data_IF_613323935227
#
_entry.id   IF_613323935227
#
_cell.length_a   1.000
_cell.length_b   1.000
_cell.length_c   1.000
_cell.angle_alpha   90.00
_cell.angle_beta   90.00
_cell.angle_gamma   90.00
#
_symmetry.space_group_name_H-M   'P 1'
#
loop_
_entity.id
_entity.type
_entity.pdbx_description
1 polymer ?
2 non-polymer ?
3 non-polymer ?
4 non-polymer ?
5 non-polymer ?
6 water ?
#
# COMPACT_ATOMS: atom_id res chain seq x y z
N UNK A 26 -14.93 -1.37 19.88
CA UNK A 26 -13.52 -1.66 19.44
C UNK A 26 -12.53 -0.53 19.74
N UNK A 27 -11.27 -0.92 19.97
CA UNK A 27 -10.19 0.01 20.34
C UNK A 27 -10.16 1.34 19.57
N UNK A 28 -10.50 1.29 18.27
CA UNK A 28 -10.39 2.46 17.40
C UNK A 28 -11.69 2.86 16.68
N UNK A 29 -12.80 2.22 17.02
CA UNK A 29 -14.08 2.49 16.35
C UNK A 29 -15.08 3.05 17.34
N UNK A 30 -15.67 4.19 16.97
CA UNK A 30 -16.62 4.90 17.80
C UNK A 30 -18.01 4.28 17.63
N UNK A 31 -18.72 4.11 18.75
CA UNK A 31 -20.10 3.64 18.77
C UNK A 31 -21.07 4.77 19.16
N UNK A 32 -22.29 4.68 18.61
CA UNK A 32 -23.47 5.41 19.10
C UNK A 32 -23.51 6.87 18.66
N UNK A 33 -22.53 7.28 17.87
CA UNK A 33 -22.48 8.65 17.38
C UNK A 33 -22.63 8.61 15.86
N UNK A 34 -23.40 9.58 15.37
CA UNK A 34 -23.61 9.77 13.94
C UNK A 34 -22.39 10.46 13.33
N UNK A 35 -21.68 9.74 12.43
CA UNK A 35 -20.51 10.31 11.73
C UNK A 35 -20.79 11.64 11.04
N UNK A 36 -22.01 11.85 10.57
CA UNK A 36 -22.37 13.09 9.88
C UNK A 36 -22.76 14.25 10.82
N UNK A 37 -22.67 14.03 12.13
CA UNK A 37 -22.66 15.13 13.10
C UNK A 37 -21.22 15.65 13.33
N UNK A 38 -20.23 14.97 12.75
CA UNK A 38 -18.82 15.39 12.78
C UNK A 38 -18.25 15.72 11.40
N UNK A 39 -18.59 14.90 10.41
CA UNK A 39 -18.00 14.99 9.06
C UNK A 39 -19.08 15.28 8.04
N UNK A 40 -18.84 16.25 7.17
CA UNK A 40 -19.80 16.56 6.12
C UNK A 40 -19.28 15.98 4.80
N UNK A 41 -20.11 15.20 4.13
CA UNK A 41 -19.83 14.74 2.77
C UNK A 41 -19.92 15.92 1.78
N UNK A 42 -18.87 16.12 1.01
CA UNK A 42 -18.80 17.16 -0.03
C UNK A 42 -19.10 16.56 -1.42
N UNK A 43 -18.67 15.33 -1.63
CA UNK A 43 -18.87 14.65 -2.89
C UNK A 43 -18.30 13.25 -2.87
N UNK A 44 -18.26 12.63 -4.05
CA UNK A 44 -17.72 11.28 -4.22
C UNK A 44 -16.32 11.36 -4.80
N UNK A 45 -15.40 10.62 -4.20
CA UNK A 45 -14.05 10.45 -4.74
C UNK A 45 -13.98 9.25 -5.69
N UNK A 46 -14.32 8.08 -5.17
CA UNK A 46 -14.30 6.85 -5.94
C UNK A 46 -15.50 5.97 -5.66
N UNK A 47 -15.40 4.73 -6.10
CA UNK A 47 -16.50 3.77 -6.02
C UNK A 47 -15.93 2.39 -6.38
N UNK A 48 -15.90 1.48 -5.41
CA UNK A 48 -15.40 0.12 -5.63
C UNK A 48 -16.19 -0.97 -4.91
N UNK A 49 -15.61 -2.17 -4.85
CA UNK A 49 -16.27 -3.37 -4.35
C UNK A 49 -16.88 -3.25 -2.94
N UNK A 50 -16.29 -2.42 -2.08
CA UNK A 50 -16.85 -2.17 -0.74
C UNK A 50 -17.69 -0.87 -0.72
N UNK A 51 -18.17 -0.47 -1.89
CA UNK A 51 -19.06 0.71 -2.01
C UNK A 51 -18.36 1.96 -2.51
N UNK A 52 -19.01 3.10 -2.27
CA UNK A 52 -18.50 4.41 -2.63
C UNK A 52 -17.60 4.97 -1.52
N UNK A 53 -16.58 5.71 -1.95
CA UNK A 53 -15.71 6.52 -1.07
C UNK A 53 -16.08 7.98 -1.29
N UNK A 54 -16.27 8.71 -0.19
CA UNK A 54 -16.71 10.11 -0.20
C UNK A 54 -15.57 11.04 0.18
N UNK A 55 -15.66 12.27 -0.34
CA UNK A 55 -14.83 13.38 0.12
C UNK A 55 -15.60 13.96 1.30
N UNK A 56 -15.00 13.91 2.49
CA UNK A 56 -15.64 14.42 3.70
C UNK A 56 -14.85 15.63 4.18
N UNK A 57 -15.51 16.50 4.92
CA UNK A 57 -14.87 17.66 5.53
C UNK A 57 -15.37 17.81 6.96
N UNK A 58 -14.43 17.87 7.90
CA UNK A 58 -14.71 18.02 9.33
C UNK A 58 -15.43 19.33 9.58
N UNK A 59 -16.53 19.26 10.31
CA UNK A 59 -17.44 20.41 10.44
C UNK A 59 -16.90 21.45 11.41
N UNK A 60 -16.07 21.03 12.34
CA UNK A 60 -15.38 21.95 13.24
C UNK A 60 -14.09 22.49 12.62
N UNK A 61 -13.22 21.61 12.15
CA UNK A 61 -11.84 21.99 11.76
C UNK A 61 -11.62 22.27 10.26
N UNK A 62 -12.55 21.86 9.41
CA UNK A 62 -12.42 21.88 7.95
C UNK A 62 -11.36 20.93 7.39
N UNK A 63 -10.79 20.06 8.21
CA UNK A 63 -9.84 19.06 7.72
C UNK A 63 -10.57 18.11 6.77
N UNK A 64 -9.94 17.81 5.64
CA UNK A 64 -10.51 16.96 4.61
C UNK A 64 -10.13 15.49 4.83
N UNK A 65 -11.04 14.61 4.41
CA UNK A 65 -10.87 13.16 4.57
C UNK A 65 -11.43 12.39 3.38
N UNK A 66 -10.88 11.20 3.17
CA UNK A 66 -11.56 10.19 2.36
C UNK A 66 -12.42 9.37 3.35
N UNK A 67 -13.73 9.33 3.10
CA UNK A 67 -14.65 8.52 3.89
C UNK A 67 -15.10 7.25 3.17
N UNK A 68 -14.60 6.12 3.64
CA UNK A 68 -15.13 4.82 3.25
C UNK A 68 -16.39 4.53 4.08
N UNK A 69 -17.47 4.13 3.41
CA UNK A 69 -18.70 3.72 4.08
C UNK A 69 -19.06 2.29 3.64
N UNK A 70 -18.88 1.35 4.56
CA UNK A 70 -19.01 -0.06 4.30
C UNK A 70 -20.29 -0.61 4.92
N UNK A 71 -21.18 -1.14 4.09
CA UNK A 71 -22.38 -1.81 4.56
C UNK A 71 -22.00 -3.08 5.30
N UNK A 72 -22.46 -3.19 6.54
CA UNK A 72 -22.30 -4.44 7.30
C UNK A 72 -23.68 -5.05 7.56
N UNK A 73 -23.85 -6.33 7.18
CA UNK A 73 -25.07 -7.06 7.49
C UNK A 73 -25.18 -7.33 9.00
N UNK A 74 -24.05 -7.45 9.68
CA UNK A 74 -24.03 -7.76 11.10
C UNK A 74 -22.81 -7.17 11.81
N UNK A 75 -22.68 -7.47 13.09
CA UNK A 75 -21.60 -6.94 13.92
C UNK A 75 -20.33 -7.80 13.87
N UNK A 76 -20.50 -9.11 13.71
CA UNK A 76 -19.36 -10.03 13.51
C UNK A 76 -18.51 -9.63 12.32
N UNK A 77 -19.12 -8.96 11.33
CA UNK A 77 -18.38 -8.47 10.17
C UNK A 77 -17.34 -7.40 10.52
N UNK A 78 -17.56 -6.68 11.62
CA UNK A 78 -16.58 -5.68 12.08
C UNK A 78 -15.19 -6.27 12.23
N UNK A 79 -15.11 -7.53 12.63
CA UNK A 79 -13.82 -8.23 12.77
C UNK A 79 -13.05 -8.35 11.48
N UNK A 80 -13.77 -8.41 10.36
CA UNK A 80 -13.13 -8.48 9.04
C UNK A 80 -12.39 -7.20 8.66
N UNK A 81 -12.76 -6.09 9.30
CA UNK A 81 -12.20 -4.78 8.93
C UNK A 81 -11.23 -4.24 9.97
N UNK A 82 -11.06 -4.99 11.07
CA UNK A 82 -10.29 -4.53 12.21
C UNK A 82 -8.77 -4.49 11.99
N UNK A 83 -8.22 -5.42 11.21
CA UNK A 83 -6.78 -5.43 10.99
C UNK A 83 -6.38 -4.17 10.24
N UNK A 84 -7.22 -3.75 9.29
CA UNK A 84 -6.99 -2.54 8.53
C UNK A 84 -7.01 -1.28 9.38
N UNK A 85 -8.06 -1.15 10.20
CA UNK A 85 -8.19 -0.04 11.14
C UNK A 85 -6.96 0.02 12.06
N UNK A 86 -6.56 -1.14 12.61
CA UNK A 86 -5.44 -1.22 13.54
C UNK A 86 -4.14 -0.82 12.87
N UNK A 87 -3.93 -1.24 11.63
CA UNK A 87 -2.74 -0.85 10.89
C UNK A 87 -2.74 0.67 10.69
N UNK A 88 -3.85 1.24 10.21
CA UNK A 88 -3.91 2.69 9.97
C UNK A 88 -3.71 3.51 11.23
N UNK A 89 -4.34 3.06 12.31
CA UNK A 89 -4.26 3.72 13.61
C UNK A 89 -2.87 3.57 14.24
N UNK A 90 -2.23 2.41 14.05
CA UNK A 90 -0.94 2.13 14.70
C UNK A 90 0.30 2.65 13.92
N UNK A 91 0.16 2.87 12.61
CA UNK A 91 1.30 3.36 11.78
C UNK A 91 1.52 4.85 11.98
N UNK A 92 2.78 5.25 12.08
CA UNK A 92 3.13 6.67 12.09
C UNK A 92 4.32 6.89 11.16
N UNK A 93 4.02 7.03 9.88
CA UNK A 93 5.04 7.27 8.85
C UNK A 93 4.52 8.33 7.89
N UNK A 94 5.39 9.27 7.46
CA UNK A 94 5.06 10.27 6.43
C UNK A 94 4.42 9.77 5.11
N UNK A 95 4.71 8.52 4.71
CA UNK A 95 4.27 7.99 3.43
C UNK A 95 3.23 6.88 3.55
N UNK A 96 2.59 6.81 4.72
CA UNK A 96 1.43 6.00 4.97
C UNK A 96 0.31 6.91 5.45
N UNK A 97 -0.89 6.70 4.90
CA UNK A 97 -2.09 7.47 5.29
C UNK A 97 -2.52 7.16 6.72
N UNK A 98 -2.91 8.22 7.42
CA UNK A 98 -3.33 8.13 8.80
C UNK A 98 -4.85 7.98 8.98
N UNK A 99 -5.23 7.31 10.07
CA UNK A 99 -6.64 7.20 10.46
C UNK A 99 -7.06 8.47 11.17
N UNK A 100 -8.12 9.12 10.68
CA UNK A 100 -8.70 10.32 11.36
C UNK A 100 -9.85 9.97 12.29
N UNK A 101 -10.62 8.93 11.93
CA UNK A 101 -11.83 8.54 12.68
C UNK A 101 -12.38 7.24 12.13
N UNK A 102 -13.12 6.53 12.96
CA UNK A 102 -13.93 5.40 12.52
C UNK A 102 -15.20 5.30 13.38
N UNK A 103 -16.33 5.06 12.73
CA UNK A 103 -17.64 4.99 13.38
C UNK A 103 -18.40 3.74 12.93
N UNK A 104 -19.11 3.11 13.86
CA UNK A 104 -20.11 2.09 13.52
C UNK A 104 -21.46 2.73 13.82
N UNK A 105 -22.25 2.98 12.78
CA UNK A 105 -23.53 3.67 12.90
C UNK A 105 -24.56 3.19 11.87
N UNK A 106 -25.74 2.79 12.34
CA UNK A 106 -26.83 2.33 11.47
C UNK A 106 -26.31 1.33 10.42
N UNK A 107 -25.64 0.30 10.91
CA UNK A 107 -25.18 -0.84 10.10
C UNK A 107 -24.10 -0.53 9.08
N UNK A 108 -23.43 0.62 9.23
CA UNK A 108 -22.30 0.95 8.35
C UNK A 108 -21.05 1.23 9.17
N UNK A 109 -19.92 0.75 8.68
CA UNK A 109 -18.63 1.13 9.21
C UNK A 109 -18.08 2.29 8.39
N UNK A 110 -17.89 3.44 9.04
CA UNK A 110 -17.24 4.60 8.43
C UNK A 110 -15.77 4.64 8.81
N UNK A 111 -14.90 4.76 7.81
CA UNK A 111 -13.45 4.91 8.03
C UNK A 111 -13.02 6.21 7.37
N UNK A 112 -12.49 7.12 8.17
CA UNK A 112 -11.98 8.42 7.70
C UNK A 112 -10.46 8.47 7.73
N UNK A 113 -9.91 8.78 6.55
CA UNK A 113 -8.49 8.63 6.25
C UNK A 113 -7.97 9.96 5.75
N UNK A 114 -6.76 10.37 6.14
CA UNK A 114 -6.27 11.67 5.67
C UNK A 114 -6.35 11.74 4.19
N UNK A 115 -6.76 12.92 3.74
CA UNK A 115 -7.07 13.16 2.36
C UNK A 115 -5.78 13.45 1.58
N UNK A 116 -5.65 12.79 0.43
CA UNK A 116 -4.54 13.03 -0.49
C UNK A 116 -5.16 13.68 -1.70
N UNK A 117 -4.91 14.98 -1.84
CA UNK A 117 -5.64 15.83 -2.82
C UNK A 117 -5.36 15.49 -4.27
N UNK A 118 -4.22 14.86 -4.54
CA UNK A 118 -3.83 14.48 -5.88
C UNK A 118 -4.44 13.20 -6.44
N UNK A 119 -5.13 12.41 -5.61
CA UNK A 119 -5.70 11.15 -6.10
C UNK A 119 -4.64 10.11 -6.36
N UNK A 120 -5.04 8.97 -6.95
CA UNK A 120 -4.12 7.85 -7.13
C UNK A 120 -3.27 8.02 -8.40
N UNK A 121 -2.11 7.37 -8.42
CA UNK A 121 -1.16 7.47 -9.51
C UNK A 121 -1.77 7.01 -10.84
N UNK A 122 -2.53 5.90 -10.79
CA UNK A 122 -3.19 5.38 -11.97
C UNK A 122 -4.30 6.30 -12.53
N UNK A 123 -4.95 7.04 -11.64
CA UNK A 123 -5.97 8.01 -12.04
C UNK A 123 -5.34 9.21 -12.77
N UNK A 124 -4.19 9.67 -12.29
CA UNK A 124 -3.41 10.69 -13.01
C UNK A 124 -3.01 10.23 -14.43
N UNK A 125 -2.42 9.03 -14.57
CA UNK A 125 -2.02 8.52 -15.89
C UNK A 125 -3.17 8.42 -16.90
N UNK A 126 -4.36 8.04 -16.42
CA UNK A 126 -5.56 8.02 -17.27
C UNK A 126 -6.08 9.41 -17.60
N UNK A 127 -5.95 10.36 -16.67
CA UNK A 127 -6.35 11.75 -16.94
C UNK A 127 -5.41 12.43 -17.98
N UNK A 128 -4.11 12.27 -17.79
CA UNK A 128 -3.11 12.80 -18.71
C UNK A 128 -2.89 11.89 -19.92
N UNK A 129 -3.46 10.69 -19.88
CA UNK A 129 -3.31 9.69 -20.95
C UNK A 129 -1.85 9.40 -21.33
N UNK A 130 -0.99 9.34 -20.31
CA UNK A 130 0.40 8.98 -20.49
C UNK A 130 0.98 8.38 -19.22
N UNK A 131 2.07 7.61 -19.36
CA UNK A 131 2.74 7.09 -18.17
C UNK A 131 3.52 8.16 -17.41
N UNK A 132 4.04 7.82 -16.24
CA UNK A 132 5.04 8.68 -15.59
C UNK A 132 6.39 8.67 -16.36
N UNK A 133 7.17 9.76 -16.27
CA UNK A 133 8.56 9.76 -16.74
C UNK A 133 9.40 9.00 -15.74
N UNK A 134 10.63 8.68 -16.10
CA UNK A 134 11.51 7.95 -15.19
C UNK A 134 11.78 8.71 -13.90
N UNK A 135 12.01 10.02 -13.97
CA UNK A 135 12.34 10.80 -12.78
C UNK A 135 11.14 10.85 -11.80
N UNK A 136 9.93 10.80 -12.35
CA UNK A 136 8.71 10.76 -11.59
C UNK A 136 8.58 9.41 -10.93
N UNK A 137 8.88 8.34 -11.66
CA UNK A 137 8.83 6.98 -11.08
C UNK A 137 9.82 6.86 -9.91
N UNK A 138 11.01 7.45 -10.05
CA UNK A 138 12.03 7.35 -8.98
C UNK A 138 11.56 7.95 -7.66
N UNK A 139 10.82 9.05 -7.73
CA UNK A 139 10.27 9.68 -6.55
C UNK A 139 9.18 8.82 -5.90
N UNK A 140 8.22 8.36 -6.69
CA UNK A 140 7.18 7.52 -6.18
C UNK A 140 7.78 6.26 -5.58
N UNK A 141 8.75 5.68 -6.29
CA UNK A 141 9.42 4.46 -5.86
C UNK A 141 10.20 4.68 -4.57
N UNK A 142 10.93 5.78 -4.48
CA UNK A 142 11.75 6.06 -3.30
C UNK A 142 10.88 6.20 -2.04
N UNK A 143 9.77 6.94 -2.16
CA UNK A 143 8.84 7.18 -1.07
C UNK A 143 7.98 5.93 -0.76
N UNK A 144 7.50 5.26 -1.81
CA UNK A 144 6.77 4.00 -1.64
C UNK A 144 7.61 2.97 -0.88
N UNK A 145 8.90 2.93 -1.20
CA UNK A 145 9.85 2.03 -0.55
C UNK A 145 10.12 2.37 0.92
N UNK A 146 10.14 3.67 1.25
CA UNK A 146 10.25 4.10 2.64
C UNK A 146 9.06 3.53 3.42
N UNK A 147 7.85 3.70 2.90
CA UNK A 147 6.61 3.17 3.49
C UNK A 147 6.68 1.65 3.74
N UNK A 148 7.05 0.89 2.72
CA UNK A 148 7.14 -0.57 2.81
C UNK A 148 8.15 -1.05 3.82
N UNK A 149 9.29 -0.35 3.85
CA UNK A 149 10.37 -0.70 4.76
C UNK A 149 9.86 -0.54 6.18
N UNK A 150 9.19 0.58 6.44
CA UNK A 150 8.51 0.81 7.72
C UNK A 150 7.51 -0.31 8.04
N UNK A 151 6.62 -0.61 7.11
CA UNK A 151 5.68 -1.70 7.30
C UNK A 151 6.38 -3.02 7.67
N UNK A 152 7.37 -3.40 6.87
CA UNK A 152 8.05 -4.68 7.08
C UNK A 152 8.80 -4.74 8.40
N UNK A 153 9.44 -3.62 8.77
CA UNK A 153 10.07 -3.48 10.07
C UNK A 153 9.08 -3.68 11.22
N UNK A 154 7.85 -3.23 11.01
CA UNK A 154 6.76 -3.39 11.97
C UNK A 154 5.89 -4.65 11.74
N UNK A 155 6.39 -5.60 10.94
CA UNK A 155 5.77 -6.93 10.77
C UNK A 155 4.40 -6.85 10.06
N UNK A 156 4.26 -5.84 9.20
CA UNK A 156 3.11 -5.69 8.34
C UNK A 156 3.49 -6.03 6.89
N UNK A 157 2.68 -6.85 6.24
CA UNK A 157 2.73 -7.09 4.78
C UNK A 157 1.53 -6.34 4.19
N UNK A 158 1.76 -5.43 3.23
CA UNK A 158 0.65 -4.68 2.57
C UNK A 158 -0.29 -5.61 1.79
N UNK A 159 0.31 -6.39 0.90
CA UNK A 159 -0.37 -7.45 0.15
C UNK A 159 -1.26 -6.98 -1.03
N UNK A 160 -1.37 -5.68 -1.26
CA UNK A 160 -2.10 -5.19 -2.43
C UNK A 160 -1.47 -3.92 -2.99
N UNK A 161 -0.15 -3.93 -3.09
CA UNK A 161 0.57 -2.81 -3.68
C UNK A 161 0.22 -2.75 -5.19
N UNK A 162 -0.16 -1.56 -5.62
CA UNK A 162 -0.41 -1.22 -7.01
C UNK A 162 -0.54 0.28 -7.13
N UNK A 163 -0.51 0.81 -8.36
CA UNK A 163 -0.53 2.27 -8.59
C UNK A 163 -1.82 2.93 -8.04
N UNK A 164 -2.92 2.19 -8.05
CA UNK A 164 -4.18 2.66 -7.49
C UNK A 164 -4.22 2.87 -6.00
N UNK A 165 -3.24 2.29 -5.28
CA UNK A 165 -3.14 2.45 -3.82
C UNK A 165 -1.99 3.33 -3.37
N UNK A 166 -1.44 4.08 -4.33
CA UNK A 166 -0.41 5.08 -4.08
C UNK A 166 -1.03 6.42 -4.44
N UNK A 167 -1.17 7.31 -3.45
CA UNK A 167 -1.86 8.58 -3.58
C UNK A 167 -0.89 9.76 -3.53
N UNK A 168 -1.21 10.78 -4.30
CA UNK A 168 -0.40 12.00 -4.34
C UNK A 168 -0.96 13.02 -3.37
N UNK A 169 -0.09 13.61 -2.56
CA UNK A 169 -0.47 14.73 -1.70
C UNK A 169 -0.38 16.04 -2.51
N UNK A 170 -0.99 17.10 -2.00
CA UNK A 170 -0.93 18.44 -2.60
C UNK A 170 0.52 18.96 -2.81
N UNK A 171 1.45 18.53 -1.96
CA UNK A 171 2.84 18.99 -1.98
C UNK A 171 3.76 18.18 -2.90
N UNK A 172 3.20 17.20 -3.61
CA UNK A 172 3.98 16.37 -4.53
C UNK A 172 4.64 15.17 -3.88
N UNK A 173 4.22 14.82 -2.68
CA UNK A 173 4.66 13.58 -2.05
C UNK A 173 3.60 12.51 -2.27
N UNK A 174 3.92 11.29 -1.85
CA UNK A 174 2.96 10.19 -1.91
C UNK A 174 2.67 9.62 -0.52
N UNK A 175 1.50 9.02 -0.42
CA UNK A 175 1.13 8.16 0.71
C UNK A 175 0.54 6.87 0.19
N UNK A 176 0.94 5.78 0.82
CA UNK A 176 0.42 4.42 0.59
C UNK A 176 -0.89 4.22 1.36
N UNK A 177 -1.86 3.61 0.68
CA UNK A 177 -3.18 3.39 1.21
C UNK A 177 -3.63 1.95 0.92
N UNK A 178 -4.87 1.68 1.35
CA UNK A 178 -5.59 0.40 1.23
C UNK A 178 -4.94 -0.81 1.92
N UNK A 179 -5.16 -0.91 3.21
CA UNK A 179 -4.67 -2.01 4.01
C UNK A 179 -5.77 -3.02 4.24
N UNK A 180 -6.73 -3.06 3.32
CA UNK A 180 -7.88 -3.94 3.40
C UNK A 180 -7.58 -5.42 3.40
N UNK A 181 -6.45 -5.83 2.82
CA UNK A 181 -6.04 -7.25 2.88
C UNK A 181 -4.64 -7.44 3.49
N UNK A 182 -4.12 -6.42 4.15
CA UNK A 182 -2.82 -6.50 4.81
C UNK A 182 -2.76 -7.54 5.95
N UNK A 183 -1.54 -8.03 6.22
CA UNK A 183 -1.28 -8.91 7.35
C UNK A 183 -0.38 -8.18 8.37
N UNK A 184 -0.71 -8.31 9.66
CA UNK A 184 0.08 -7.74 10.75
C UNK A 184 0.43 -8.88 11.69
N UNK A 185 1.70 -9.26 11.71
CA UNK A 185 2.15 -10.44 12.43
C UNK A 185 2.60 -10.15 13.87
N UNK A 186 2.32 -8.94 14.37
CA UNK A 186 2.82 -8.50 15.68
C UNK A 186 2.26 -9.29 16.87
N UNK A 187 0.95 -9.50 16.89
CA UNK A 187 0.30 -10.18 18.00
C UNK A 187 0.63 -11.70 17.99
N UNK A 188 0.65 -12.27 16.77
CA UNK A 188 1.01 -13.67 16.53
C UNK A 188 2.52 -13.95 16.83
N UNK A 189 3.41 -13.00 16.50
CA UNK A 189 4.82 -13.06 16.93
C UNK A 189 4.93 -13.03 18.46
N UNK A 190 4.28 -12.05 19.10
CA UNK A 190 4.23 -11.94 20.57
C UNK A 190 3.63 -13.17 21.26
N UNK A 191 2.60 -13.76 20.64
CA UNK A 191 1.97 -14.98 21.16
C UNK A 191 2.90 -16.19 21.08
N UNK A 192 3.50 -16.39 19.89
CA UNK A 192 4.35 -17.55 19.65
C UNK A 192 5.69 -17.52 20.43
N UNK A 193 6.23 -16.33 20.73
CA UNK A 193 7.42 -16.24 21.61
C UNK A 193 7.11 -16.56 23.08
N UNK A 194 5.82 -16.54 23.43
CA UNK A 194 5.37 -16.74 24.81
C UNK A 194 5.48 -18.21 25.21
N UNK A 195 6.39 -18.52 26.14
CA UNK A 195 6.46 -19.84 26.75
C UNK A 195 6.73 -19.76 28.26
N UNK A 196 6.49 -20.88 28.96
CA UNK A 196 6.75 -21.01 30.40
C UNK A 196 7.45 -22.35 30.66
N UNK A 197 8.33 -22.37 31.66
CA UNK A 197 9.09 -23.58 31.96
C UNK A 197 10.18 -23.77 30.92
N UNK A 198 11.00 -24.79 31.12
CA UNK A 198 12.23 -24.93 30.36
C UNK A 198 11.96 -25.65 29.03
N UNK A 199 12.30 -25.01 27.91
CA UNK A 199 11.91 -25.49 26.59
C UNK A 199 12.94 -26.43 25.93
N UNK A 200 13.08 -27.60 26.55
CA UNK A 200 14.02 -28.65 26.12
C UNK A 200 13.72 -29.12 24.70
N UNK A 201 12.46 -28.99 24.29
CA UNK A 201 11.97 -29.58 23.05
C UNK A 201 11.95 -28.59 21.88
N UNK A 202 12.47 -27.38 22.09
CA UNK A 202 12.23 -26.29 21.16
C UNK A 202 13.21 -26.40 20.00
N UNK A 203 12.69 -26.31 18.77
CA UNK A 203 13.48 -26.42 17.57
C UNK A 203 14.43 -25.23 17.44
N UNK A 204 15.62 -25.45 16.88
CA UNK A 204 16.62 -24.41 16.85
C UNK A 204 16.28 -23.17 16.03
N UNK A 205 15.43 -23.33 15.02
CA UNK A 205 14.99 -22.21 14.23
C UNK A 205 14.01 -21.33 15.01
N UNK A 206 13.33 -21.93 15.99
CA UNK A 206 12.46 -21.20 16.92
C UNK A 206 13.31 -20.56 18.01
N UNK A 207 14.33 -21.26 18.48
CA UNK A 207 15.32 -20.70 19.41
C UNK A 207 15.99 -19.47 18.78
N UNK A 208 16.40 -19.59 17.52
CA UNK A 208 17.11 -18.54 16.81
C UNK A 208 16.24 -17.44 16.19
N UNK A 209 14.93 -17.49 16.44
CA UNK A 209 13.98 -16.48 15.92
C UNK A 209 13.98 -16.41 14.39
N UNK A 210 13.99 -17.59 13.77
CA UNK A 210 14.01 -17.77 12.32
C UNK A 210 12.78 -18.59 11.91
N UNK A 211 11.65 -18.30 12.57
CA UNK A 211 10.36 -18.79 12.17
C UNK A 211 9.94 -17.94 10.98
N UNK A 212 8.89 -18.36 10.28
CA UNK A 212 8.42 -17.59 9.13
C UNK A 212 7.93 -16.15 9.46
N UNK A 213 7.52 -15.88 10.70
CA UNK A 213 7.07 -14.54 11.10
C UNK A 213 8.23 -13.52 11.11
N UNK A 214 9.44 -14.01 11.34
CA UNK A 214 10.62 -13.17 11.49
C UNK A 214 11.54 -13.18 10.28
N UNK A 215 11.36 -14.14 9.37
CA UNK A 215 12.15 -14.18 8.14
C UNK A 215 11.50 -13.34 7.05
N UNK A 216 12.31 -12.81 6.10
CA UNK A 216 11.86 -11.96 5.01
C UNK A 216 10.86 -12.57 4.02
N UNK A 217 10.77 -13.90 4.00
CA UNK A 217 10.14 -14.66 2.92
C UNK A 217 8.77 -14.10 2.49
N UNK A 218 7.82 -14.05 3.41
CA UNK A 218 6.45 -13.58 3.13
C UNK A 218 6.33 -12.06 2.85
N UNK A 219 7.19 -11.26 3.46
CA UNK A 219 7.25 -9.80 3.21
C UNK A 219 7.74 -9.48 1.78
N UNK A 220 8.60 -10.34 1.25
CA UNK A 220 9.09 -10.17 -0.12
C UNK A 220 8.03 -10.21 -1.22
N UNK A 221 6.83 -10.71 -0.93
CA UNK A 221 5.73 -10.64 -1.88
C UNK A 221 5.41 -9.16 -2.21
N UNK A 222 5.54 -8.26 -1.24
CA UNK A 222 5.40 -6.81 -1.51
C UNK A 222 6.45 -6.26 -2.47
N UNK A 223 7.66 -6.82 -2.42
CA UNK A 223 8.75 -6.37 -3.29
C UNK A 223 8.47 -6.64 -4.75
N UNK A 224 7.97 -7.82 -5.04
CA UNK A 224 7.53 -8.18 -6.37
C UNK A 224 6.43 -7.23 -6.86
N UNK A 225 5.41 -6.97 -6.06
CA UNK A 225 4.34 -6.03 -6.43
C UNK A 225 4.84 -4.62 -6.66
N UNK A 226 5.85 -4.20 -5.91
CA UNK A 226 6.56 -2.95 -6.16
C UNK A 226 7.09 -2.91 -7.60
N UNK A 227 7.80 -3.97 -8.01
CA UNK A 227 8.30 -4.11 -9.39
C UNK A 227 7.22 -4.00 -10.47
N UNK A 228 6.08 -4.66 -10.26
CA UNK A 228 4.96 -4.58 -11.20
C UNK A 228 4.36 -3.15 -11.25
N UNK A 229 4.25 -2.51 -10.09
CA UNK A 229 3.75 -1.13 -10.02
C UNK A 229 4.64 -0.17 -10.78
N UNK A 230 5.95 -0.40 -10.76
CA UNK A 230 6.91 0.41 -11.52
C UNK A 230 6.71 0.30 -13.04
N UNK A 231 6.52 -0.93 -13.52
CA UNK A 231 6.16 -1.16 -14.90
C UNK A 231 4.79 -0.54 -15.20
N UNK A 232 3.82 -0.72 -14.30
CA UNK A 232 2.50 -0.06 -14.42
C UNK A 232 2.65 1.49 -14.58
N UNK A 233 3.54 2.10 -13.81
CA UNK A 233 3.82 3.54 -13.92
C UNK A 233 4.59 3.95 -15.20
N UNK A 234 5.43 3.03 -15.69
CA UNK A 234 6.20 3.22 -16.91
C UNK A 234 5.35 3.07 -18.16
N UNK A 235 4.24 2.33 -18.06
CA UNK A 235 3.49 1.88 -19.24
C UNK A 235 1.96 2.01 -19.11
N UNK A 236 1.52 2.73 -18.06
CA UNK A 236 0.10 2.95 -17.74
C UNK A 236 -0.63 1.71 -17.21
N UNK A 237 -0.51 0.58 -17.89
CA UNK A 237 -1.16 -0.63 -17.46
C UNK A 237 -0.12 -1.64 -17.06
N UNK A 238 -0.51 -2.61 -16.17
CA UNK A 238 0.41 -3.63 -15.73
C UNK A 238 0.63 -4.73 -16.77
N UNK A 239 1.74 -5.47 -16.63
CA UNK A 239 1.96 -6.61 -17.51
C UNK A 239 0.76 -7.54 -17.55
N UNK A 240 0.48 -8.02 -18.76
CA UNK A 240 -0.58 -8.98 -19.10
C UNK A 240 -1.98 -8.39 -19.07
N UNK A 241 -2.10 -7.06 -19.09
CA UNK A 241 -3.40 -6.39 -19.10
C UNK A 241 -4.25 -6.73 -20.32
N UNK A 242 -3.62 -7.23 -21.38
CA UNK A 242 -4.29 -7.56 -22.62
C UNK A 242 -4.90 -8.96 -22.64
N UNK A 243 -4.51 -9.80 -21.68
CA UNK A 243 -5.02 -11.15 -21.62
C UNK A 243 -6.43 -11.24 -21.04
N UNK A 244 -7.11 -12.32 -21.37
CA UNK A 244 -8.31 -12.70 -20.63
C UNK A 244 -7.90 -12.77 -19.17
N UNK A 245 -8.63 -12.07 -18.27
CA UNK A 245 -8.29 -12.13 -16.84
C UNK A 245 -8.13 -13.54 -16.26
N UNK A 246 -8.84 -14.54 -16.78
CA UNK A 246 -8.69 -15.93 -16.34
C UNK A 246 -7.31 -16.55 -16.55
N UNK A 247 -6.53 -15.95 -17.46
CA UNK A 247 -5.21 -16.43 -17.86
C UNK A 247 -4.06 -15.81 -17.09
N UNK A 248 -4.30 -14.71 -16.39
CA UNK A 248 -3.22 -13.91 -15.79
C UNK A 248 -2.39 -14.68 -14.72
N UNK A 249 -3.04 -15.41 -13.84
CA UNK A 249 -2.32 -16.16 -12.80
C UNK A 249 -1.45 -17.25 -13.42
N UNK A 250 -1.99 -18.00 -14.38
CA UNK A 250 -1.21 -18.97 -15.14
C UNK A 250 0.00 -18.35 -15.85
N UNK A 251 -0.23 -17.22 -16.52
CA UNK A 251 0.80 -16.46 -17.19
C UNK A 251 1.93 -16.03 -16.23
N UNK A 252 1.59 -15.52 -15.06
CA UNK A 252 2.61 -15.20 -14.04
C UNK A 252 3.42 -16.46 -13.64
N UNK A 253 2.72 -17.55 -13.33
CA UNK A 253 3.35 -18.87 -13.07
C UNK A 253 4.30 -19.35 -14.18
N UNK A 254 3.84 -19.35 -15.45
CA UNK A 254 4.59 -19.91 -16.58
C UNK A 254 5.78 -19.07 -17.01
N UNK A 255 5.63 -17.76 -16.89
CA UNK A 255 6.52 -16.82 -17.57
C UNK A 255 7.74 -16.47 -16.75
N UNK A 256 8.81 -16.12 -17.45
CA UNK A 256 9.88 -15.37 -16.82
C UNK A 256 9.31 -14.04 -16.28
N UNK A 257 10.01 -13.44 -15.32
CA UNK A 257 9.52 -12.16 -14.83
C UNK A 257 9.42 -11.11 -15.92
N UNK A 258 8.43 -10.21 -15.80
CA UNK A 258 8.25 -9.19 -16.84
C UNK A 258 9.35 -8.16 -16.84
N UNK A 259 9.57 -7.56 -18.00
CA UNK A 259 10.53 -6.51 -18.22
C UNK A 259 9.78 -5.33 -18.89
N UNK A 260 10.45 -4.18 -18.96
CA UNK A 260 9.89 -3.01 -19.66
C UNK A 260 9.76 -3.29 -21.16
N UNK A 261 8.60 -2.94 -21.72
CA UNK A 261 8.27 -3.24 -23.14
C UNK A 261 9.17 -2.55 -24.15
N UNK A 262 9.57 -1.31 -23.88
CA UNK A 262 10.46 -0.54 -24.77
C UNK A 262 11.70 -0.15 -23.97
N UNK A 263 12.59 -1.11 -23.71
CA UNK A 263 13.72 -0.89 -22.80
C UNK A 263 14.70 0.25 -23.11
N UNK A 264 14.78 0.69 -24.37
CA UNK A 264 15.65 1.82 -24.75
C UNK A 264 15.21 3.11 -24.07
N UNK A 265 13.93 3.21 -23.72
CA UNK A 265 13.36 4.40 -23.08
C UNK A 265 13.83 4.61 -21.65
N UNK A 266 14.45 3.60 -21.05
CA UNK A 266 14.65 3.60 -19.59
C UNK A 266 16.13 3.40 -19.25
N UNK A 267 16.52 3.86 -18.08
CA UNK A 267 17.92 3.79 -17.67
C UNK A 267 18.31 2.39 -17.19
N UNK A 268 19.61 2.13 -17.18
CA UNK A 268 20.16 0.88 -16.67
C UNK A 268 19.81 0.69 -15.20
N UNK A 269 19.70 1.80 -14.47
CA UNK A 269 19.37 1.77 -13.04
C UNK A 269 17.91 1.41 -12.78
N UNK A 270 17.01 1.92 -13.63
CA UNK A 270 15.62 1.49 -13.62
C UNK A 270 15.57 -0.01 -13.91
N UNK A 271 16.16 -0.43 -15.02
CA UNK A 271 16.11 -1.82 -15.42
C UNK A 271 16.73 -2.77 -14.37
N UNK A 272 17.80 -2.34 -13.73
CA UNK A 272 18.51 -3.14 -12.72
C UNK A 272 17.73 -3.23 -11.41
N UNK A 273 17.11 -2.12 -11.00
CA UNK A 273 16.22 -2.09 -9.85
C UNK A 273 15.06 -3.09 -10.01
N UNK A 274 14.41 -3.06 -11.18
CA UNK A 274 13.34 -4.01 -11.49
C UNK A 274 13.77 -5.47 -11.34
N UNK A 275 14.99 -5.79 -11.77
CA UNK A 275 15.48 -7.16 -11.68
C UNK A 275 15.71 -7.65 -10.27
N UNK A 276 15.99 -6.74 -9.34
CA UNK A 276 16.16 -7.12 -7.94
C UNK A 276 14.81 -7.41 -7.27
N UNK A 277 13.76 -6.78 -7.80
CA UNK A 277 12.36 -6.93 -7.35
C UNK A 277 11.65 -8.12 -7.99
N UNK A 278 11.80 -8.20 -9.30
CA UNK A 278 11.10 -9.16 -10.13
C UNK A 278 11.98 -10.38 -10.37
N UNK A 279 12.12 -11.15 -9.31
CA UNK A 279 12.99 -12.28 -9.22
C UNK A 279 12.19 -13.39 -8.59
N UNK A 280 11.96 -14.50 -9.29
CA UNK A 280 11.12 -15.60 -8.79
C UNK A 280 11.74 -16.36 -7.62
N UNK A 281 13.06 -16.46 -7.57
CA UNK A 281 13.72 -17.07 -6.43
C UNK A 281 13.63 -16.08 -5.26
N UNK A 282 12.76 -16.39 -4.30
CA UNK A 282 12.42 -15.47 -3.21
C UNK A 282 13.65 -15.15 -2.37
N UNK A 283 14.49 -16.17 -2.12
CA UNK A 283 15.75 -15.95 -1.40
C UNK A 283 16.64 -14.93 -2.10
N UNK A 284 16.64 -14.91 -3.43
CA UNK A 284 17.48 -14.00 -4.23
C UNK A 284 16.87 -12.62 -4.46
N UNK A 285 15.55 -12.51 -4.30
CA UNK A 285 14.88 -11.22 -4.41
C UNK A 285 15.31 -10.37 -3.25
N UNK A 286 15.50 -9.07 -3.52
CA UNK A 286 16.00 -8.14 -2.52
C UNK A 286 14.92 -7.80 -1.51
N UNK A 287 15.35 -7.51 -0.28
CA UNK A 287 14.50 -6.92 0.75
C UNK A 287 14.41 -5.41 0.52
N UNK A 288 13.42 -4.77 1.14
CA UNK A 288 13.25 -3.33 1.10
C UNK A 288 14.48 -2.63 1.65
N UNK A 289 15.05 -3.22 2.70
CA UNK A 289 16.32 -2.76 3.26
C UNK A 289 17.45 -2.66 2.20
N UNK A 290 17.67 -3.75 1.48
CA UNK A 290 18.65 -3.79 0.40
C UNK A 290 18.35 -2.79 -0.73
N UNK A 291 17.09 -2.72 -1.16
CA UNK A 291 16.67 -1.81 -2.23
C UNK A 291 16.88 -0.31 -1.94
N UNK A 292 16.85 0.06 -0.67
CA UNK A 292 17.09 1.45 -0.24
C UNK A 292 18.51 1.94 -0.54
N UNK A 293 19.43 0.99 -0.72
CA UNK A 293 20.81 1.31 -1.06
C UNK A 293 21.02 1.35 -2.57
N UNK A 294 19.99 1.04 -3.35
CA UNK A 294 20.08 1.04 -4.80
C UNK A 294 20.06 2.48 -5.35
N UNK A 295 20.94 2.77 -6.33
CA UNK A 295 21.02 4.14 -6.89
C UNK A 295 19.74 4.67 -7.54
N UNK A 296 18.86 3.79 -8.02
CA UNK A 296 17.57 4.22 -8.58
C UNK A 296 16.70 5.00 -7.57
N UNK A 297 16.86 4.73 -6.28
CA UNK A 297 16.12 5.48 -5.26
C UNK A 297 16.99 6.49 -4.50
N UNK A 298 18.23 6.75 -4.94
CA UNK A 298 19.01 7.82 -4.33
C UNK A 298 18.56 9.17 -4.91
N UNK A 299 17.38 9.62 -4.48
CA UNK A 299 16.80 10.91 -4.84
C UNK A 299 16.27 11.59 -3.57
N UNK A 300 16.24 12.91 -3.58
CA UNK A 300 15.77 13.65 -2.40
C UNK A 300 14.99 14.92 -2.76
N UNK A 301 14.38 14.93 -3.95
CA UNK A 301 13.53 16.04 -4.37
C UNK A 301 12.32 15.49 -5.08
N UNK A 302 11.15 16.07 -4.79
CA UNK A 302 9.89 15.66 -5.37
C UNK A 302 9.46 16.56 -6.53
N UNK A 303 10.36 17.43 -6.99
CA UNK A 303 10.05 18.40 -8.04
C UNK A 303 9.43 17.79 -9.31
N UNK A 304 9.94 16.63 -9.79
CA UNK A 304 9.24 15.99 -10.91
C UNK A 304 7.76 15.67 -10.64
N UNK A 305 7.44 15.26 -9.42
CA UNK A 305 6.05 15.01 -9.06
C UNK A 305 5.24 16.29 -8.89
N UNK A 306 5.86 17.35 -8.36
CA UNK A 306 5.18 18.64 -8.29
C UNK A 306 4.80 19.15 -9.67
N UNK A 307 5.64 18.87 -10.68
CA UNK A 307 5.38 19.27 -12.07
C UNK A 307 4.23 18.47 -12.65
N UNK A 308 4.22 17.17 -12.37
CA UNK A 308 3.15 16.30 -12.83
C UNK A 308 1.78 16.69 -12.26
N UNK A 309 1.71 16.85 -10.93
CA UNK A 309 0.41 17.10 -10.27
C UNK A 309 -0.05 18.53 -10.56
N UNK A 310 0.87 19.41 -10.94
CA UNK A 310 0.54 20.77 -11.35
C UNK A 310 -0.16 20.79 -12.72
N UNK A 311 0.26 19.92 -13.62
CA UNK A 311 -0.41 19.75 -14.92
C UNK A 311 -1.80 19.09 -14.78
N UNK A 312 -1.93 18.15 -13.85
CA UNK A 312 -3.25 17.60 -13.48
C UNK A 312 -4.10 18.59 -12.62
N UNK A 313 -3.54 19.73 -12.24
CA UNK A 313 -4.32 20.83 -11.63
C UNK A 313 -4.16 22.13 -12.42
X LIG B 1 -6.67 4.86 -2.59
X LIG B 1 -7.77 4.26 -2.12
X LIG B 1 -7.81 2.87 -2.13
X LIG B 1 -8.94 2.20 -1.64
X LIG B 1 -10.00 2.94 -1.12
X LIG B 1 -9.95 4.34 -1.11
X LIG B 1 -11.01 5.01 -0.60
X LIG B 1 -8.85 5.02 -1.64
X LIG B 1 -8.69 6.36 -1.41
X LIG B 1 -8.21 6.89 -0.23
X LIG B 1 -7.85 6.16 1.14
X LIG B 1 -7.96 8.26 -0.43
X LIG B 1 -8.40 8.93 -1.60
X LIG B 1 -7.34 9.17 0.34
X LIG B 1 -6.75 9.00 1.55
X LIG B 1 -7.30 10.39 -0.25
X LIG B 1 -7.95 10.19 -1.42
X LIG B 1 -8.09 11.25 -2.27
X LIG B 1 -8.65 11.27 -3.54
X LIG B 1 -9.26 10.17 -4.15
X LIG B 1 -9.80 10.28 -5.42
X LIG B 1 -8.59 12.48 -4.26
X LIG B 1 -9.11 12.59 -5.54
X LIG B 1 -9.74 11.48 -6.14
X LIG B 1 -10.35 11.54 -7.64
X LIG B 1 -9.54 10.67 -8.43
X LIG B 1 -10.28 12.87 -8.18
X LIG B 1 -11.87 11.03 -7.73
X LIG C 1 11.46 -7.98 2.88
X LIG C 1 11.05 -6.76 2.29
X LIG C 1 11.59 -7.82 4.41
X LIG C 1 12.92 -8.18 4.82
X LIG D 1 12.38 11.89 -2.81
X LIG D 1 11.33 12.77 -3.24
X LIG D 1 12.48 12.08 -1.31
X LIG D 1 12.07 13.42 -1.02
X LIG E 1 11.15 -8.66 8.06
X LIG E 1 12.26 -9.56 7.92
X LIG E 1 10.47 -8.98 9.38
X LIG E 1 10.42 -7.80 10.18
X LIG F 1 8.43 12.45 2.03
X LIG F 1 7.29 12.49 2.90
X LIG F 1 9.70 12.79 2.79
X LIG F 1 10.81 12.10 2.20
X LIG G 1 -6.17 -7.97 -7.31
X LIG G 1 -7.18 -8.83 -6.72
X LIG G 1 -6.50 -6.51 -7.09
X LIG G 1 -5.31 -5.83 -6.68
X LIG H 1 -1.46 -17.94 -20.31
X LIG H 1 -1.29 -17.05 -21.87
X LIG H 1 -1.23 -16.39 -22.85
X LIG I 1 -11.08 6.45 -3.98
#
# INVERSE_FOLDING_TARGET
>A
MHHHHHHSSGVDLGTENLYFQSMKQYEHVTRDLNPEDFWEIIGELGDGAFGKVYKAQNKETSVLAAAKVIDTKSEEELEDYMVEIDILASCDHPNIVKLLDAFYYENNLWILIEFCAGGAVDAVMLELERPLTESQIQVVCKQTLDALNYLHDNKIIHRDLKAGNILFTLDGDIKLADFGVSAKNTRTIQRRDSFIGTPYWMAPEVVMCETSKDRPYDYKADVWSLGITLIEMAEIEPPHHELNPMRVLLKIAKSEPPTLAQPSRWSSNFKDFLKKCLEKNVDARWTTSQLLQHPFVTVDSNKPIRELIAEAKAEVTEEVEDGKE
>B hetero
1 DKI FAF CAU CAI CAH CAJ CAV FAG CAZ NAQ CAS SAE NBA NAP CAT NAA NAO CAX NAR CAW CAL CAN CAK CAM CAY SBB OAC OAD NAB
>C hetero
1 EDO C1 O1 C2 O2
>D hetero
1 EDO C1 O1 C2 O2
>E hetero
1 EDO C1 O1 C2 O2
>F hetero
1 EDO C1 O1 C2 O2
>G hetero
1 EDO C1 O1 C2 O2
>H hetero
1 SCN S C N
>I hetero
1 CL CL
#
